data_IF_957987685862
#
_entry.id   IF_957987685862
#
_cell.length_a   1.000
_cell.length_b   1.000
_cell.length_c   1.000
_cell.angle_alpha   90.00
_cell.angle_beta   90.00
_cell.angle_gamma   90.00
#
_symmetry.space_group_name_H-M   'P 1'
#
loop_
_entity.id
_entity.type
_entity.pdbx_description
1 polymer ?
#
# COMPACT_ATOMS: atom_id res chain seq x y z
N UNK A 1 -9.18 12.75 -21.17
CA UNK A 1 -9.04 11.88 -22.44
C UNK A 1 -8.42 11.70 -23.31
N UNK A 2 -7.39 10.84 -23.20
CA UNK A 2 -6.55 10.03 -23.98
C UNK A 2 -6.44 8.52 -23.18
N UNK A 3 -7.21 7.46 -24.14
CA UNK A 3 -7.25 5.88 -23.86
C UNK A 3 -6.05 5.47 -24.37
N UNK A 4 -5.06 5.00 -23.57
CA UNK A 4 -3.45 3.62 -24.31
C UNK A 4 -4.55 2.82 -24.32
N UNK A 5 -4.49 2.06 -25.77
CA UNK A 5 -5.34 1.21 -25.66
C UNK A 5 -4.65 -0.07 -25.30
N UNK A 6 -4.90 -1.27 -24.38
CA UNK A 6 -4.18 -1.97 -23.92
C UNK A 6 -4.49 -3.60 -25.09
N UNK A 7 -3.07 -3.55 -25.82
CA UNK A 7 -2.92 -4.63 -26.86
C UNK A 7 -3.06 -5.54 -26.18
N UNK A 8 -4.32 -6.78 -26.37
CA UNK A 8 -4.56 -8.01 -25.86
C UNK A 8 -2.76 -8.92 -27.13
N UNK A 9 -2.24 -9.24 -25.49
CA UNK A 9 -1.19 -10.69 -26.55
C UNK A 9 -1.67 -11.38 -26.60
N UNK A 10 -1.62 -11.49 -27.63
CA UNK A 10 -1.75 -13.42 -28.45
C UNK A 10 -0.98 -14.17 -28.11
N UNK A 11 -1.33 -15.36 -27.33
CA UNK A 11 -0.54 -16.32 -26.27
C UNK A 11 0.88 -16.65 -27.75
N UNK A 12 1.81 -16.45 -27.08
CA UNK A 12 3.44 -17.13 -27.55
C UNK A 12 3.51 -18.67 -27.56
N UNK A 13 2.94 -18.92 -28.88
CA UNK A 13 3.41 -20.49 -28.66
C UNK A 13 4.49 -21.03 -28.69
N UNK A 14 4.60 -22.02 -27.23
CA UNK A 14 6.56 -21.97 -26.86
C UNK A 14 6.64 -22.98 -28.00
N UNK A 15 8.04 -23.09 -28.33
CA UNK A 15 8.23 -23.66 -29.71
C UNK A 15 8.86 -24.76 -28.90
N UNK A 16 8.50 -26.38 -29.55
CA UNK A 16 8.69 -27.94 -29.26
C UNK A 16 10.32 -27.63 -28.85
N UNK A 17 11.59 -26.80 -29.43
CA UNK A 17 13.07 -26.76 -29.34
C UNK A 17 13.53 -27.31 -28.07
N UNK A 18 12.44 -26.71 -26.87
CA UNK A 18 13.06 -26.24 -25.27
C UNK A 18 13.55 -28.30 -24.62
N UNK A 19 12.49 -29.15 -25.10
CA UNK A 19 12.80 -30.31 -24.54
C UNK A 19 14.17 -31.06 -25.06
N UNK A 20 14.26 -31.34 -25.82
CA UNK A 20 15.34 -31.66 -26.61
C UNK A 20 16.89 -31.62 -26.04
N UNK A 21 17.13 -30.25 -25.59
CA UNK A 21 18.11 -29.42 -25.49
C UNK A 21 18.32 -30.05 -23.76
N UNK A 22 17.30 -30.09 -22.89
CA UNK A 22 16.96 -30.68 -21.45
C UNK A 22 17.06 -31.91 -21.02
N UNK A 23 16.54 -32.62 -22.09
CA UNK A 23 17.36 -34.28 -21.94
C UNK A 23 18.86 -34.03 -22.59
N UNK A 24 19.08 -33.73 -23.36
CA UNK A 24 20.87 -33.87 -23.56
C UNK A 24 21.28 -33.32 -22.88
N UNK A 25 21.13 -32.02 -21.77
CA UNK A 25 21.66 -31.73 -20.38
C UNK A 25 21.73 -32.85 -19.49
N UNK A 26 20.37 -33.25 -19.39
CA UNK A 26 20.49 -34.24 -17.89
C UNK A 26 20.82 -35.56 -18.46
N UNK A 27 21.36 -36.44 -19.53
CA UNK A 27 21.79 -36.96 -19.71
C UNK A 27 23.61 -36.85 -20.04
N UNK A 28 23.96 -35.44 -19.94
CA UNK A 28 25.52 -35.14 -19.94
C UNK A 28 25.70 -34.95 -18.19
N UNK A 29 24.50 -34.70 -17.49
CA UNK A 29 25.01 -34.76 -16.03
C UNK A 29 25.04 -35.79 -15.52
N UNK A 30 24.13 -36.79 -16.27
CA UNK A 30 23.79 -38.11 -15.35
C UNK A 30 25.29 -38.92 -15.40
N UNK A 31 26.04 -38.71 -16.99
CA UNK A 31 27.27 -39.40 -17.42
C UNK A 31 28.28 -38.65 -16.53
N UNK A 32 28.17 -37.39 -15.93
CA UNK A 32 29.51 -36.73 -15.09
C UNK A 32 29.49 -37.82 -13.83
N UNK A 33 27.77 -37.78 -13.19
CA UNK A 33 27.86 -38.36 -11.96
C UNK A 33 28.03 -39.78 -11.68
N UNK A 34 28.22 -40.60 -13.68
CA UNK A 34 28.44 -42.00 -13.34
C UNK A 34 29.99 -42.12 -13.26
N UNK A 35 30.94 -41.23 -13.52
CA UNK A 35 32.37 -41.44 -13.17
C UNK A 35 32.68 -41.08 -11.82
N UNK A 36 31.80 -40.47 -10.69
CA UNK A 36 32.16 -40.43 -9.50
C UNK A 36 31.45 -41.73 -8.49
N UNK A 37 30.84 -42.77 -9.33
CA UNK A 37 30.40 -44.14 -8.87
C UNK A 37 31.59 -45.04 -8.21
N UNK A 38 31.92 -45.21 -6.92
CA UNK A 38 32.57 -46.02 -6.78
C UNK A 38 32.92 -47.36 -7.35
N UNK A 39 34.15 -47.78 -7.54
CA UNK A 39 34.54 -49.12 -8.08
C UNK A 39 34.10 -50.44 -7.22
N UNK A 40 33.37 -51.26 -6.98
CA UNK A 40 33.52 -51.93 -5.96
C UNK A 40 33.22 -53.84 -6.13
N UNK A 41 33.99 -54.21 -5.59
CA UNK A 41 34.44 -55.56 -6.40
C UNK A 41 33.47 -56.56 -5.76
N UNK A 42 33.09 -56.94 -4.12
CA UNK A 42 32.04 -57.55 -4.31
C UNK A 42 30.85 -56.91 -2.97
N UNK A 43 28.93 -57.09 -3.29
CA UNK A 43 28.27 -56.59 -2.36
C UNK A 43 27.43 -57.32 -2.43
N UNK A 44 27.43 -57.32 -1.21
CA UNK A 44 26.19 -58.67 -0.21
C UNK A 44 24.69 -58.48 -0.75
N UNK A 45 23.96 -59.57 -0.94
CA UNK A 45 22.43 -59.81 -1.16
C UNK A 45 21.55 -59.42 -0.19
N UNK A 46 20.80 -58.17 -0.12
CA UNK A 46 19.55 -57.82 0.50
C UNK A 46 18.41 -58.07 0.35
N UNK A 47 17.88 -59.16 1.70
CA UNK A 47 16.36 -59.01 1.40
C UNK A 47 15.33 -58.19 1.75
N UNK A 48 14.35 -58.62 1.09
CA UNK A 48 12.89 -57.35 0.82
C UNK A 48 13.00 -56.76 2.33
N UNK A 49 12.69 -57.64 3.16
CA UNK A 49 12.41 -56.85 4.58
C UNK A 49 13.71 -55.96 5.22
N UNK A 50 15.01 -56.44 5.00
CA UNK A 50 15.79 -55.12 5.44
C UNK A 50 16.04 -54.11 4.33
N UNK A 51 14.91 -53.76 3.35
CA UNK A 51 15.65 -52.63 2.34
C UNK A 51 14.77 -51.36 3.03
N UNK A 52 15.85 -50.51 2.85
CA UNK A 52 15.87 -48.79 3.30
C UNK A 52 16.23 -48.13 2.47
N UNK A 53 15.04 -46.96 2.11
CA UNK A 53 15.54 -46.53 0.65
C UNK A 53 16.44 -45.35 1.07
N UNK A 54 17.59 -44.76 -0.03
CA UNK A 54 18.58 -44.42 0.51
C UNK A 54 18.25 -42.72 0.30
N UNK A 55 18.77 -41.85 1.35
CA UNK A 55 18.45 -40.74 0.95
C UNK A 55 19.47 -39.79 0.56
N UNK A 56 19.34 -38.32 0.98
CA UNK A 56 20.62 -37.02 0.29
C UNK A 56 21.57 -37.60 1.61
N UNK A 57 21.66 -37.87 2.31
CA UNK A 57 23.12 -38.13 2.81
C UNK A 57 23.55 -39.52 2.99
N UNK A 58 22.59 -40.64 3.16
CA UNK A 58 22.74 -42.25 3.05
C UNK A 58 22.92 -42.75 1.16
N UNK A 59 23.03 -41.84 0.65
CA UNK A 59 22.96 -41.89 -0.90
C UNK A 59 24.09 -43.33 -0.99
N UNK A 60 25.10 -43.39 -0.34
CA UNK A 60 26.28 -43.89 -0.84
C UNK A 60 25.80 -45.78 -0.48
N UNK A 61 24.91 -45.69 0.29
CA UNK A 61 24.23 -47.03 0.73
C UNK A 61 23.81 -47.50 -0.94
N UNK A 62 23.53 -47.15 -1.78
CA UNK A 62 22.92 -47.65 -3.22
C UNK A 62 23.99 -48.31 -3.53
N UNK A 63 25.65 -48.54 -3.33
CA UNK A 63 26.79 -49.45 -3.83
C UNK A 63 26.67 -49.94 -2.91
N UNK A 64 26.87 -50.40 -1.21
CA UNK A 64 27.17 -51.17 -0.62
C UNK A 64 25.93 -52.49 -0.72
N UNK A 65 24.94 -52.99 -1.73
CA UNK A 65 24.17 -53.65 -1.69
C UNK A 65 24.06 -54.20 -2.72
N UNK A 66 23.54 -55.30 -3.42
CA UNK A 66 23.45 -55.83 -4.80
C UNK A 66 21.96 -55.77 -4.83
N UNK A 67 21.68 -54.99 -4.90
CA UNK A 67 19.97 -54.75 -5.55
C UNK A 67 19.43 -55.13 -6.73
N UNK A 68 18.36 -55.70 -6.59
CA UNK A 68 17.43 -56.79 -7.81
C UNK A 68 16.97 -54.95 -8.61
N UNK A 69 16.50 -55.40 -9.83
CA UNK A 69 16.07 -54.25 -10.89
C UNK A 69 14.16 -53.72 -10.04
N UNK A 70 13.40 -54.99 -9.59
CA UNK A 70 12.85 -54.65 -8.91
C UNK A 70 12.53 -53.30 -7.94
N UNK A 71 13.31 -54.22 -6.63
CA UNK A 71 14.25 -52.78 -5.68
C UNK A 71 14.55 -51.40 -6.14
N UNK A 72 15.76 -51.40 -6.69
CA UNK A 72 15.57 -50.00 -7.94
C UNK A 72 14.85 -49.27 -8.62
N UNK A 73 13.31 -49.74 -8.80
CA UNK A 73 12.15 -49.28 -9.36
C UNK A 73 11.38 -48.76 -8.24
N UNK A 74 11.31 -49.32 -6.71
CA UNK A 74 10.44 -48.80 -5.66
C UNK A 74 11.42 -47.94 -5.16
N UNK A 75 13.07 -47.28 -5.49
CA UNK A 75 13.77 -46.40 -4.75
C UNK A 75 13.45 -45.20 -5.98
N UNK A 76 13.01 -45.21 -7.24
CA UNK A 76 13.12 -44.44 -8.52
C UNK A 76 11.56 -44.08 -8.52
N UNK A 77 10.59 -44.65 -7.47
CA UNK A 77 9.22 -44.65 -7.72
C UNK A 77 8.93 -43.69 -6.66
N UNK A 78 9.56 -43.57 -5.36
CA UNK A 78 9.67 -42.80 -4.24
C UNK A 78 9.52 -41.40 -4.78
N UNK A 79 11.35 -41.31 -5.27
CA UNK A 79 11.68 -39.95 -5.35
C UNK A 79 10.93 -39.84 -6.71
N UNK A 80 10.21 -40.12 -7.67
CA UNK A 80 9.40 -39.84 -8.75
C UNK A 80 10.17 -39.76 -9.97
N UNK A 81 10.86 -40.60 -10.38
CA UNK A 81 12.27 -40.84 -11.07
C UNK A 81 11.66 -41.34 -12.43
N UNK A 82 12.40 -41.60 -13.43
CA UNK A 82 11.80 -42.90 -14.59
C UNK A 82 12.06 -44.59 -13.86
N UNK A 83 11.39 -44.64 -14.30
CA UNK A 83 11.27 -46.39 -13.40
C UNK A 83 12.04 -47.55 -14.70
N UNK A 84 12.11 -46.61 -16.25
CA UNK A 84 12.86 -47.70 -17.72
C UNK A 84 14.16 -47.56 -17.30
N UNK A 85 14.44 -49.04 -18.00
CA UNK A 85 16.39 -49.14 -18.50
C UNK A 85 16.76 -50.49 -17.26
N UNK A 86 17.57 -50.54 -17.97
CA UNK A 86 18.66 -51.75 -16.93
C UNK A 86 19.14 -50.75 -15.64
N UNK A 87 19.82 -52.04 -15.21
CA UNK A 87 19.90 -52.20 -13.25
C UNK A 87 21.16 -51.30 -13.62
N UNK A 88 22.11 -50.66 -14.17
CA UNK A 88 23.24 -49.73 -13.97
C UNK A 88 22.06 -48.51 -14.44
N UNK A 89 21.71 -48.27 -15.40
CA UNK A 89 20.52 -47.18 -15.68
C UNK A 89 19.67 -46.49 -14.26
N UNK A 90 18.88 -47.92 -13.61
CA UNK A 90 18.82 -47.17 -12.42
C UNK A 90 19.83 -46.56 -11.42
N UNK A 91 20.55 -46.97 -11.12
CA UNK A 91 21.24 -46.86 -10.03
C UNK A 91 22.07 -45.70 -10.88
N UNK A 92 22.50 -45.19 -11.95
CA UNK A 92 23.41 -44.00 -12.22
C UNK A 92 21.94 -43.24 -12.00
N UNK A 93 20.47 -43.07 -12.16
CA UNK A 93 19.77 -42.03 -12.42
C UNK A 93 19.56 -41.54 -10.73
N UNK A 94 19.14 -42.59 -10.22
CA UNK A 94 18.95 -42.73 -8.50
C UNK A 94 20.24 -41.85 -7.99
N UNK A 95 21.02 -42.39 -7.77
CA UNK A 95 22.48 -41.48 -7.66
C UNK A 95 22.58 -40.33 -7.89
N UNK A 96 22.35 -40.23 -9.22
CA UNK A 96 22.75 -38.53 -9.61
C UNK A 96 21.66 -37.94 -8.85
N UNK A 97 20.65 -37.91 -8.78
CA UNK A 97 19.29 -37.54 -8.31
C UNK A 97 19.57 -36.94 -6.99
N UNK A 98 20.03 -38.00 -6.26
CA UNK A 98 20.35 -37.73 -4.92
C UNK A 98 21.74 -36.87 -4.64
N UNK A 99 22.64 -37.64 -5.19
CA UNK A 99 24.50 -36.35 -5.12
C UNK A 99 23.75 -34.93 -5.56
N UNK A 100 23.34 -34.73 -6.88
CA UNK A 100 23.33 -33.09 -7.25
C UNK A 100 22.15 -32.85 -6.31
N UNK A 101 20.88 -33.41 -5.78
CA UNK A 101 20.15 -32.76 -5.00
C UNK A 101 20.72 -32.74 -3.42
N UNK A 102 21.90 -33.15 -2.99
CA UNK A 102 22.44 -32.53 -1.91
C UNK A 102 23.47 -31.64 -2.17
N UNK A 103 23.93 -31.72 -3.45
CA UNK A 103 24.65 -30.37 -3.71
C UNK A 103 23.62 -28.77 -3.53
N UNK A 104 22.28 -29.10 -4.68
CA UNK A 104 22.10 -28.09 -5.02
C UNK A 104 21.38 -27.37 -3.34
N UNK A 105 21.36 -28.51 -2.60
CA UNK A 105 20.79 -28.06 -1.21
C UNK A 105 21.99 -27.16 -0.67
N UNK A 106 23.23 -27.44 -0.33
CA UNK A 106 24.19 -26.69 -0.38
C UNK A 106 24.51 -25.28 -0.75
N UNK A 107 24.51 -25.24 -2.41
CA UNK A 107 24.40 -23.87 -2.46
C UNK A 107 23.03 -23.32 -2.46
N UNK A 108 21.89 -23.50 -2.28
CA UNK A 108 20.67 -22.70 -1.84
C UNK A 108 20.95 -22.66 -0.24
N UNK A 109 21.71 -22.88 0.33
CA UNK A 109 21.71 -22.75 1.88
C UNK A 109 22.36 -21.23 1.67
N UNK A 110 23.44 -21.81 1.00
CA UNK A 110 24.67 -20.41 0.79
C UNK A 110 23.82 -19.55 0.02
N UNK A 111 22.89 -19.28 -0.85
CA UNK A 111 22.22 -18.04 -1.22
C UNK A 111 21.16 -17.40 -0.49
N UNK A 112 20.31 -18.46 0.32
CA UNK A 112 19.27 -17.56 1.54
C UNK A 112 19.95 -17.40 2.42
N UNK A 113 21.39 -17.66 3.05
CA UNK A 113 21.91 -17.04 3.75
C UNK A 113 23.13 -15.78 3.20
N UNK A 114 23.05 -15.20 1.91
CA UNK A 114 23.35 -14.27 1.12
C UNK A 114 22.81 -13.30 1.13
N UNK A 115 21.56 -13.53 0.98
CA UNK A 115 20.41 -12.95 0.90
C UNK A 115 19.57 -12.11 1.94
N UNK A 116 19.82 -13.25 2.92
CA UNK A 116 19.80 -12.62 4.61
C UNK A 116 21.03 -11.75 5.14
N UNK A 117 22.04 -12.19 5.06
CA UNK A 117 22.85 -11.24 5.60
C UNK A 117 22.55 -9.82 4.74
N UNK A 118 22.53 -9.61 3.79
CA UNK A 118 22.31 -8.43 2.73
C UNK A 118 21.15 -7.71 2.66
N UNK A 119 20.35 -8.19 3.10
CA UNK A 119 18.85 -7.68 3.43
C UNK A 119 19.22 -7.05 4.93
N UNK A 120 20.30 -7.90 6.45
CA UNK A 120 20.52 -7.18 7.45
C UNK A 120 21.51 -6.34 7.42
N UNK A 121 22.34 -5.72 6.83
CA UNK A 121 22.96 -4.99 6.23
C UNK A 121 22.77 -3.54 5.34
N UNK A 122 21.50 -4.16 5.02
CA UNK A 122 20.90 -2.56 4.73
C UNK A 122 20.61 -1.99 5.38
N UNK A 123 19.25 -2.43 6.37
CA UNK A 123 19.12 -1.79 7.53
C UNK A 123 19.88 -0.33 8.07
N UNK A 124 21.07 -0.57 8.46
CA UNK A 124 22.17 0.13 8.91
C UNK A 124 22.97 -0.21 9.48
N UNK A 125 23.77 1.07 10.32
CA UNK A 125 24.24 0.54 11.69
C UNK A 125 23.99 -0.03 12.66
N UNK A 126 23.21 0.70 12.98
CA UNK A 126 22.58 0.40 14.26
C UNK A 126 21.47 -0.39 14.41
N UNK A 127 21.33 -1.47 13.33
CA UNK A 127 20.53 -2.16 12.99
C UNK A 127 19.89 -3.44 14.36
N UNK A 128 21.60 -3.48 14.88
CA UNK A 128 21.54 -4.53 16.24
C UNK A 128 21.79 -3.86 17.37
N UNK A 129 22.30 -2.74 17.60
CA UNK A 129 22.48 -1.85 18.32
C UNK A 129 21.83 -0.62 18.05
N UNK A 130 20.64 -0.16 18.69
CA UNK A 130 19.85 0.79 18.17
C UNK A 130 20.58 2.10 19.27
N UNK A 131 21.21 1.83 20.32
CA UNK A 131 21.72 2.91 21.20
C UNK A 131 22.80 3.53 20.70
N UNK A 132 23.32 2.83 19.57
CA UNK A 132 23.92 3.77 18.36
C UNK A 132 23.34 5.01 17.86
N UNK A 133 22.24 5.23 17.92
CA UNK A 133 21.40 5.90 17.40
C UNK A 133 21.50 7.39 17.91
N UNK A 134 21.28 8.72 17.29
CA UNK A 134 21.45 9.97 17.80
C UNK A 134 20.11 10.44 18.65
N UNK A 135 19.01 10.20 17.68
CA UNK A 135 17.59 10.18 18.15
C UNK A 135 16.96 9.25 19.05
N UNK A 136 16.10 9.36 20.00
CA UNK A 136 15.43 8.24 20.44
C UNK A 136 14.73 7.86 19.88
N UNK A 137 13.67 9.01 19.15
CA UNK A 137 12.79 8.35 18.62
C UNK A 137 12.11 8.64 17.15
N UNK A 138 11.19 7.76 16.41
CA UNK A 138 11.00 8.19 15.40
C UNK A 138 10.34 9.96 15.05
N UNK A 139 10.57 10.16 13.64
CA UNK A 139 10.05 11.63 14.17
C UNK A 139 8.54 12.10 13.15
N UNK A 140 7.84 11.19 12.76
CA UNK A 140 6.57 10.84 11.91
C UNK A 140 5.97 9.92 13.01
N UNK A 141 5.94 8.98 13.22
CA UNK A 141 5.19 7.98 13.96
C UNK A 141 5.72 8.41 15.38
N UNK A 142 6.50 8.72 16.18
CA UNK A 142 6.68 9.36 17.20
C UNK A 142 6.98 8.11 18.18
N UNK A 143 7.37 7.01 17.83
CA UNK A 143 7.67 5.77 18.80
C UNK A 143 9.04 5.71 18.87
N UNK A 144 9.08 5.14 20.24
CA UNK A 144 10.46 5.06 20.81
C UNK A 144 11.58 3.65 19.91
N UNK A 145 12.78 4.05 19.46
CA UNK A 145 13.57 3.28 18.49
C UNK A 145 13.72 1.79 19.00
N UNK A 146 13.38 2.06 20.44
CA UNK A 146 13.32 0.53 21.14
C UNK A 146 12.14 -0.22 20.58
N UNK A 147 11.35 0.24 20.17
CA UNK A 147 9.88 -0.10 20.44
C UNK A 147 9.77 -0.91 19.19
N UNK A 148 10.40 -0.34 17.92
CA UNK A 148 10.13 -0.39 16.29
C UNK A 148 10.34 -1.47 16.22
N UNK A 149 9.98 -2.68 15.17
CA UNK A 149 9.97 -4.18 15.01
C UNK A 149 11.64 -3.85 14.58
N UNK A 150 11.98 -4.88 14.37
CA UNK A 150 13.47 -4.73 13.46
C UNK A 150 13.22 -4.29 11.74
N UNK A 151 12.06 -5.43 11.39
CA UNK A 151 11.89 -5.40 9.56
C UNK A 151 11.33 -4.13 9.00
N UNK A 152 10.97 -2.61 10.60
CA UNK A 152 11.07 -1.97 10.18
C UNK A 152 11.85 -0.68 10.40
N UNK A 153 12.81 -1.09 11.32
CA UNK A 153 13.83 -0.02 11.43
C UNK A 153 14.75 0.19 10.51
N UNK A 154 15.55 1.58 10.39
CA UNK A 154 16.38 1.19 9.18
C UNK A 154 17.56 3.12 9.86
N UNK A 155 18.95 2.77 10.25
CA UNK A 155 19.43 3.93 10.36
C UNK A 155 20.98 3.56 9.18
N UNK A 156 20.85 5.20 9.22
CA UNK A 156 22.30 5.67 8.48
C UNK A 156 23.11 6.67 9.20
N UNK A 157 24.26 6.79 8.73
CA UNK A 157 25.24 7.42 9.49
C UNK A 157 24.93 8.88 8.50
N UNK A 158 25.44 10.04 8.66
CA UNK A 158 26.30 11.16 8.55
C UNK A 158 27.24 11.29 8.10
N UNK A 159 27.69 12.09 7.53
CA UNK A 159 28.77 12.89 6.87
C UNK A 159 29.74 13.05 7.92
N UNK A 160 28.79 13.91 9.31
CA UNK A 160 29.61 13.82 10.28
C UNK A 160 29.85 12.45 11.02
N UNK A 161 29.60 11.82 11.19
CA UNK A 161 29.47 10.20 11.47
C UNK A 161 28.09 9.87 12.95
N UNK A 162 27.44 10.96 13.21
CA UNK A 162 26.33 10.67 13.52
C UNK A 162 25.17 9.88 13.16
N UNK A 163 24.75 8.40 13.49
CA UNK A 163 24.20 7.85 13.25
C UNK A 163 22.44 8.02 13.57
N UNK A 164 21.56 8.53 12.76
CA UNK A 164 19.85 8.48 12.83
C UNK A 164 19.09 7.37 12.33
N UNK A 165 18.32 6.78 13.34
CA UNK A 165 17.51 5.65 13.18
C UNK A 165 15.84 5.91 12.81
N UNK A 166 15.28 5.82 12.11
CA UNK A 166 14.06 5.88 11.26
C UNK A 166 13.04 5.00 11.07
N UNK A 167 11.62 4.67 11.88
CA UNK A 167 10.91 3.92 10.58
C UNK A 167 10.79 3.81 9.50
N UNK A 168 11.11 2.68 8.51
CA UNK A 168 11.11 2.66 7.33
C UNK A 168 9.73 3.24 6.59
N UNK A 169 8.52 2.91 7.61
CA UNK A 169 7.19 4.35 6.86
C UNK A 169 7.66 5.83 6.63
N UNK A 170 8.24 6.47 7.95
CA UNK A 170 8.28 7.31 8.11
C UNK A 170 9.44 7.99 6.87
N UNK A 171 10.51 7.30 7.14
CA UNK A 171 12.04 7.47 5.94
C UNK A 171 11.57 7.43 4.22
N UNK A 172 10.63 6.10 4.13
CA UNK A 172 10.04 5.65 2.88
C UNK A 172 9.10 6.91 2.32
N UNK A 173 8.07 7.72 3.07
CA UNK A 173 7.30 8.78 3.24
C UNK A 173 7.50 10.18 2.88
N UNK A 174 8.61 10.33 3.83
CA UNK A 174 9.81 11.63 3.42
C UNK A 174 10.30 11.41 2.36
N UNK A 175 10.76 10.58 1.60
CA UNK A 175 12.23 10.16 0.39
C UNK A 175 10.48 10.68 -0.46
N UNK A 176 9.55 10.05 -0.80
CA UNK A 176 8.28 10.17 -1.71
C UNK A 176 8.23 11.91 -1.83
N UNK A 177 7.34 12.29 -0.50
CA UNK A 177 6.95 13.67 -0.49
C UNK A 177 8.04 14.78 -0.81
N UNK A 178 9.40 14.93 -0.69
CA UNK A 178 10.54 15.51 -0.80
C UNK A 178 11.03 15.57 -2.03
N UNK A 179 10.98 14.45 -3.10
CA UNK A 179 11.17 14.75 -4.39
C UNK A 179 13.14 14.50 -4.66
N UNK A 180 13.98 15.24 -5.39
CA UNK A 180 15.00 15.38 -5.54
C UNK A 180 15.82 16.01 -4.37
N UNK A 181 15.74 16.20 -3.40
CA UNK A 181 16.05 17.11 -1.98
C UNK A 181 15.88 16.45 -0.54
N UNK A 182 15.65 15.43 -0.73
CA UNK A 182 15.60 14.86 0.97
C UNK A 182 16.49 15.20 1.89
N UNK A 183 15.70 16.00 2.94
CA UNK A 183 16.92 16.21 3.92
C UNK A 183 16.08 15.60 5.35
N UNK A 184 17.67 15.45 6.03
CA UNK A 184 17.46 14.48 7.43
C UNK A 184 16.84 15.61 8.01
N UNK A 185 15.01 14.89 8.83
CA UNK A 185 14.32 16.03 9.81
C UNK A 185 15.28 16.62 10.71
N UNK A 186 16.54 15.45 11.65
CA UNK A 186 16.94 15.54 12.52
C UNK A 186 17.78 17.11 12.72
N UNK A 187 18.68 17.07 11.67
CA UNK A 187 19.70 18.19 11.35
C UNK A 187 19.66 18.55 10.01
N UNK A 188 18.73 18.34 8.97
CA UNK A 188 18.61 19.05 7.84
C UNK A 188 19.81 18.65 6.86
N UNK A 189 20.93 18.35 7.02
CA UNK A 189 21.62 17.63 6.07
C UNK A 189 21.04 17.00 4.93
N UNK A 190 21.73 16.90 3.55
CA UNK A 190 20.90 15.99 2.50
C UNK A 190 20.80 14.60 2.98
N UNK A 191 19.98 13.82 2.98
CA UNK A 191 19.86 11.96 2.81
C UNK A 191 20.65 11.60 1.64
N UNK A 192 22.16 10.64 2.26
CA UNK A 192 22.88 10.14 1.20
C UNK A 192 21.41 9.30 0.10
N UNK A 193 22.26 9.73 -0.95
CA UNK A 193 21.97 8.97 -1.96
C UNK A 193 21.26 7.08 -2.26
N UNK A 194 22.95 6.70 -1.37
CA UNK A 194 22.76 5.32 -0.50
C UNK A 194 21.88 4.73 0.28
N UNK A 195 21.24 5.54 0.80
CA UNK A 195 20.20 5.42 1.90
C UNK A 195 18.52 4.99 0.94
N UNK A 196 18.38 6.03 -0.30
CA UNK A 196 17.49 6.19 -0.73
C UNK A 196 17.84 4.75 -1.76
N UNK A 197 18.75 4.33 -2.34
CA UNK A 197 18.97 2.65 -2.91
C UNK A 197 18.50 1.64 -2.00
N UNK A 198 19.25 2.27 -0.07
CA UNK A 198 18.82 0.93 0.47
C UNK A 198 17.35 0.57 0.87
N UNK A 199 16.61 1.99 0.89
CA UNK A 199 15.20 1.80 1.17
C UNK A 199 14.57 0.98 -0.02
N UNK A 200 14.78 0.87 -1.11
CA UNK A 200 14.59 0.34 -2.18
C UNK A 200 14.67 -0.88 -2.09
N UNK A 201 16.05 -1.67 -1.77
CA UNK A 201 17.04 -2.97 -2.32
C UNK A 201 15.75 -3.42 -0.73
N UNK A 202 15.66 -2.99 0.72
CA UNK A 202 15.01 -3.56 1.96
C UNK A 202 13.64 -3.49 1.15
N UNK A 203 12.48 -3.21 0.69
CA UNK A 203 11.41 -3.41 -0.05
C UNK A 203 11.55 -4.65 -1.01
N UNK A 204 12.39 -4.47 -2.19
CA UNK A 204 12.50 -5.65 -2.93
C UNK A 204 13.02 -6.76 -1.86
N UNK A 205 13.46 -6.98 -1.09
CA UNK A 205 14.52 -8.25 -0.41
C UNK A 205 13.52 -8.19 0.69
N UNK A 206 12.68 -7.70 1.36
CA UNK A 206 11.60 -8.34 2.32
C UNK A 206 10.19 -8.95 1.34
N UNK A 207 10.16 -8.55 0.29
CA UNK A 207 9.07 -9.13 -0.62
C UNK A 207 9.91 -11.23 -0.82
N UNK A 208 11.12 -11.10 -1.38
CA UNK A 208 11.92 -11.77 -1.55
C UNK A 208 11.73 -13.06 -0.39
N UNK A 209 12.10 -12.66 0.55
CA UNK A 209 12.24 -13.16 2.26
C UNK A 209 10.92 -13.37 2.49
N UNK A 210 9.58 -12.47 2.30
CA UNK A 210 8.45 -13.08 2.82
C UNK A 210 8.03 -12.15 4.22
N UNK A 211 9.02 -11.09 4.19
CA UNK A 211 8.96 -10.60 5.46
C UNK A 211 8.36 -8.96 5.11
N UNK A 212 6.70 -8.98 6.50
CA UNK A 212 6.16 -8.06 6.56
C UNK A 212 6.56 -6.58 6.72
N UNK A 213 6.08 -5.62 5.90
CA UNK A 213 7.17 -4.77 5.72
C UNK A 213 5.50 -3.61 5.89
N UNK A 214 5.21 -2.70 6.44
CA UNK A 214 4.28 -1.21 6.48
C UNK A 214 5.08 -0.31 5.48
N UNK A 215 4.32 0.52 4.71
CA UNK A 215 4.85 1.60 3.77
C UNK A 215 3.82 2.73 3.90
N UNK A 216 2.59 2.32 3.61
CA UNK A 216 1.29 3.15 3.95
C UNK A 216 1.09 3.47 5.63
N UNK A 217 1.35 5.40 5.17
CA UNK A 217 0.65 6.12 6.83
C UNK A 217 -0.85 5.82 6.50
N UNK A 218 -1.45 5.11 7.96
CA UNK A 218 -2.60 5.06 7.96
C UNK A 218 -2.97 6.31 7.98
N UNK A 219 -3.90 6.68 7.08
CA UNK A 219 -4.85 8.13 6.85
C UNK A 219 -5.94 7.52 7.76
N UNK A 220 -5.77 7.77 9.09
CA UNK A 220 -6.85 7.94 10.00
C UNK A 220 -8.07 8.09 9.72
N UNK A 221 -8.00 8.94 8.48
CA UNK A 221 -9.54 9.31 8.27
C UNK A 221 -10.05 8.74 7.02
N UNK A 222 -9.32 7.35 6.15
CA UNK A 222 -9.96 6.44 5.11
C UNK A 222 -11.02 5.36 5.95
N UNK A 223 -10.37 5.02 7.39
CA UNK A 223 -11.55 4.22 8.07
C UNK A 223 -13.02 5.15 8.59
N UNK A 224 -12.87 6.25 8.60
CA UNK A 224 -14.11 7.34 9.03
C UNK A 224 -15.37 6.81 8.20
N UNK A 225 -16.37 6.06 8.55
CA UNK A 225 -17.85 6.10 8.01
C UNK A 225 -17.64 7.85 7.26
N UNK A 226 -18.88 7.69 6.22
CA UNK A 226 -19.41 8.67 5.25
C UNK A 226 -20.10 9.73 6.45
N UNK A 227 -20.59 9.52 7.25
CA UNK A 227 -21.19 10.40 8.18
C UNK A 227 -20.31 10.93 9.04
N UNK A 228 -19.38 10.79 9.85
CA UNK A 228 -18.09 11.21 10.50
C UNK A 228 -17.42 11.90 9.91
N UNK A 229 -17.17 11.41 8.67
CA UNK A 229 -16.39 12.93 7.27
C UNK A 229 -17.62 13.77 7.22
N UNK A 230 -18.67 13.96 7.11
CA UNK A 230 -19.71 14.48 6.88
C UNK A 230 -19.94 15.73 7.97
N UNK A 231 -19.84 15.07 9.05
CA UNK A 231 -20.05 15.81 10.86
C UNK A 231 -18.65 16.54 10.70
N UNK A 232 -17.60 15.77 10.81
CA UNK A 232 -16.24 16.61 11.13
C UNK A 232 -15.61 17.83 9.88
N UNK A 233 -16.33 17.71 8.74
CA UNK A 233 -16.84 19.05 7.58
C UNK A 233 -17.41 19.97 7.91
N UNK A 234 -18.85 19.28 8.35
CA UNK A 234 -19.78 20.62 9.00
C UNK A 234 -19.51 21.24 10.06
N UNK A 235 -18.37 20.45 11.02
CA UNK A 235 -17.40 21.37 12.29
C UNK A 235 -16.52 22.44 12.02
N UNK A 236 -15.49 21.76 10.61
CA UNK A 236 -14.66 23.04 10.67
C UNK A 236 -15.73 23.56 9.51
N UNK A 237 -16.47 23.83 9.00
CA UNK A 237 -17.10 24.66 8.01
C UNK A 237 -17.86 25.76 9.10
N UNK A 238 -18.70 25.20 9.77
CA UNK A 238 -19.43 26.04 10.79
C UNK A 238 -18.39 27.11 11.86
N UNK A 239 -17.14 26.33 12.57
CA UNK A 239 -16.01 27.26 13.05
C UNK A 239 -15.26 28.22 12.06
N UNK A 240 -15.23 27.80 10.94
CA UNK A 240 -15.16 29.78 10.03
C UNK A 240 -16.12 30.29 9.97
N UNK A 241 -17.39 29.61 9.74
CA UNK A 241 -18.51 30.86 10.08
C UNK A 241 -18.46 31.78 11.42
N UNK A 242 -18.26 31.18 12.68
CA UNK A 242 -18.13 31.64 13.99
C UNK A 242 -16.66 32.54 13.43
N UNK A 243 -15.46 32.50 13.40
CA UNK A 243 -14.41 33.28 12.84
C UNK A 243 -14.18 34.30 12.24
N UNK A 244 -15.75 34.42 10.99
CA UNK A 244 -16.13 35.77 10.70
C UNK A 244 -17.10 36.18 11.18
N UNK A 245 -17.27 35.88 12.33
CA UNK A 245 -18.58 36.98 13.41
C UNK A 245 -19.79 36.26 13.44
N UNK A 246 -20.13 35.37 13.13
CA UNK A 246 -21.66 34.92 13.03
C UNK A 246 -21.56 33.66 13.82
N UNK A 247 -22.73 33.38 14.49
CA UNK A 247 -23.02 32.67 15.70
C UNK A 247 -23.76 31.58 14.65
N UNK A 248 -23.14 30.24 14.81
CA UNK A 248 -23.53 29.05 14.34
C UNK A 248 -23.75 27.60 15.17
N UNK A 249 -24.19 27.08 14.63
CA UNK A 249 -24.07 25.64 14.79
C UNK A 249 -24.34 24.37 13.63
N UNK A 250 -23.61 23.42 13.80
CA UNK A 250 -22.80 22.36 12.84
C UNK A 250 -24.35 21.59 12.71
N UNK A 251 -25.22 20.88 14.15
CA UNK A 251 -25.97 20.59 13.56
C UNK A 251 -27.42 21.45 13.11
N UNK A 252 -27.34 22.70 13.21
CA UNK A 252 -28.55 23.03 11.99
C UNK A 252 -28.40 22.16 10.50
N UNK A 253 -27.19 22.03 10.42
CA UNK A 253 -27.57 21.42 9.10
C UNK A 253 -27.29 19.99 9.03
N UNK A 254 -26.60 19.45 10.30
CA UNK A 254 -26.55 17.92 10.51
C UNK A 254 -28.10 17.20 10.86
N UNK A 255 -28.87 17.69 11.06
CA UNK A 255 -29.69 17.20 11.51
C UNK A 255 -31.24 17.09 10.67
N UNK A 256 -30.53 17.84 9.30
CA UNK A 256 -31.55 17.74 8.16
C UNK A 256 -31.65 16.44 7.81
N UNK A 257 -33.33 16.15 7.40
CA UNK A 257 -33.68 14.97 7.22
C UNK A 257 -33.54 15.56 5.32
N UNK A 258 -33.50 14.63 4.59
CA UNK A 258 -33.77 14.55 3.13
C UNK A 258 -34.51 15.28 2.27
N UNK A 259 -35.77 15.86 2.24
CA UNK A 259 -36.55 16.37 2.03
C UNK A 259 -36.20 18.01 2.07
N UNK A 260 -35.40 18.21 3.65
CA UNK A 260 -35.06 19.21 4.32
C UNK A 260 -33.48 19.67 3.79
N UNK A 261 -32.95 18.52 3.65
CA UNK A 261 -31.41 18.93 2.48
C UNK A 261 -31.44 19.26 1.24
N UNK A 262 -32.73 18.63 0.31
CA UNK A 262 -33.26 19.30 -0.88
C UNK A 262 -33.73 20.67 -1.05
N UNK A 263 -34.25 21.08 0.00
CA UNK A 263 -35.18 22.10 0.23
C UNK A 263 -34.22 23.39 0.68
N UNK A 264 -33.22 23.40 1.52
CA UNK A 264 -31.78 23.92 1.61
C UNK A 264 -31.43 24.31 0.29
N UNK A 265 -30.58 23.13 -0.84
CA UNK A 265 -29.84 23.21 -1.97
C UNK A 265 -31.01 24.20 -2.63
N UNK A 266 -31.97 24.11 -2.49
CA UNK A 266 -33.38 24.88 -3.78
C UNK A 266 -33.27 26.04 -3.04
N UNK A 267 -33.36 26.72 -1.32
CA UNK A 267 -33.14 27.90 -1.16
C UNK A 267 -32.11 28.67 -1.11
N UNK A 268 -31.04 28.15 -1.34
CA UNK A 268 -29.59 28.52 -0.93
C UNK A 268 -29.26 29.18 -2.59
N UNK A 269 -29.57 28.08 -3.57
CA UNK A 269 -29.55 28.39 -5.03
C UNK A 269 -30.96 29.83 -6.00
N UNK A 270 -31.76 29.82 -5.07
CA UNK A 270 -32.32 30.67 -5.40
C UNK A 270 -32.41 31.97 -4.91
N UNK A 271 -31.56 32.46 -3.68
CA UNK A 271 -30.91 33.12 -2.77
C UNK A 271 -29.77 33.56 -4.16
N UNK A 272 -29.20 32.81 -4.13
CA UNK A 272 -27.69 33.23 -4.99
C UNK A 272 -28.25 33.67 -6.46
N UNK A 273 -28.79 33.54 -7.14
CA UNK A 273 -29.41 33.64 -8.60
C UNK A 273 -30.44 34.35 -8.75
N UNK A 274 -31.53 34.80 -7.84
CA UNK A 274 -32.52 35.48 -7.77
C UNK A 274 -32.86 36.10 -6.57
N UNK A 275 -33.22 35.85 -5.34
CA UNK A 275 -33.72 36.64 -4.28
C UNK A 275 -32.37 37.64 -3.60
N UNK A 276 -31.48 37.52 -3.54
CA UNK A 276 -30.48 38.29 -3.25
C UNK A 276 -30.15 39.42 -4.14
N UNK A 277 -30.10 39.18 -5.28
CA UNK A 277 -29.70 40.16 -6.80
C UNK A 277 -28.05 40.39 -6.59
N UNK A 278 -28.04 39.62 -6.18
CA UNK A 278 -25.73 39.40 -6.23
C UNK A 278 -25.77 40.05 -7.82
N UNK A 279 -24.79 40.99 -7.57
CA UNK A 279 -24.03 41.80 -9.35
C UNK A 279 -22.94 40.29 -9.62
N UNK A 280 -22.75 40.22 -10.76
CA UNK A 280 -21.54 38.95 -11.10
C UNK A 280 -20.61 39.60 -10.86
N UNK A 281 -20.19 40.69 -10.68
CA UNK A 281 -18.78 41.20 -10.20
C UNK A 281 -18.74 40.52 -8.54
N UNK A 282 -19.64 40.91 -7.61
CA UNK A 282 -19.76 40.47 -6.80
C UNK A 282 -19.89 38.52 -6.17
N UNK A 283 -20.65 38.01 -6.80
CA UNK A 283 -20.51 36.24 -7.07
C UNK A 283 -19.14 35.96 -7.29
N UNK A 284 -18.31 36.96 -8.51
CA UNK A 284 -17.12 36.73 -8.59
C UNK A 284 -15.91 36.48 -7.31
N UNK A 285 -16.21 37.50 -6.73
CA UNK A 285 -15.40 37.73 -5.29
C UNK A 285 -15.77 36.59 -3.94
N UNK A 286 -16.96 36.46 -4.02
CA UNK A 286 -17.53 35.59 -3.22
C UNK A 286 -16.94 34.12 -3.59
N UNK A 287 -16.89 33.87 -5.40
CA UNK A 287 -16.81 32.38 -5.60
C UNK A 287 -16.11 32.23 -6.44
N UNK A 288 -14.81 32.65 -6.57
CA UNK A 288 -13.68 32.61 -7.69
C UNK A 288 -13.64 31.30 -8.83
N UNK A 289 -13.40 31.52 -9.52
CA UNK A 289 -12.64 32.89 -10.70
C UNK A 289 -14.16 33.00 -11.13
N UNK A 290 -15.39 32.26 -10.90
CA UNK A 290 -16.96 32.40 -12.34
C UNK A 290 -17.82 33.22 -11.75
N UNK A 291 -18.16 32.98 -9.90
CA UNK A 291 -19.35 32.98 -9.41
C UNK A 291 -20.07 31.93 -9.31
N UNK A 292 -19.93 30.85 -10.22
CA UNK A 292 -20.69 29.54 -9.55
C UNK A 292 -20.97 28.40 -8.76
N UNK A 293 -22.12 28.47 -7.92
CA UNK A 293 -21.97 27.52 -7.12
C UNK A 293 -21.75 25.74 -6.98
N UNK A 294 -22.34 25.87 -8.71
CA UNK A 294 -22.27 24.47 -8.75
C UNK A 294 -21.27 24.25 -10.36
N UNK A 295 -20.23 23.26 -10.43
CA UNK A 295 -19.22 23.10 -11.45
C UNK A 295 -19.55 21.93 -12.33
N UNK A 296 -20.12 20.73 -11.93
CA UNK A 296 -19.69 19.73 -12.06
C UNK A 296 -20.79 18.42 -12.10
N UNK A 297 -22.08 18.97 -11.80
CA UNK A 297 -22.90 17.80 -11.45
C UNK A 297 -24.47 18.49 -11.81
N UNK A 298 -25.54 17.88 -12.63
CA UNK A 298 -26.90 18.36 -13.21
C UNK A 298 -27.88 18.30 -11.75
N UNK A 299 -28.48 19.59 -11.40
CA UNK A 299 -29.22 19.71 -10.59
C UNK A 299 -30.23 18.42 -10.43
N UNK A 300 -30.69 17.80 -11.87
CA UNK A 300 -31.25 16.55 -12.02
C UNK A 300 -31.00 15.45 -11.05
N UNK A 301 -29.85 14.81 -11.07
CA UNK A 301 -29.02 13.97 -10.70
C UNK A 301 -29.40 14.27 -9.40
N UNK A 302 -29.67 15.63 -8.79
CA UNK A 302 -28.44 16.02 -6.85
C UNK A 302 -30.59 15.59 -6.91
N UNK A 303 -31.40 16.14 -7.37
CA UNK A 303 -32.62 16.13 -6.50
C UNK A 303 -32.86 14.73 -6.60
N UNK A 304 -32.66 13.72 -7.32
CA UNK A 304 -32.94 12.16 -7.69
C UNK A 304 -32.06 11.24 -6.70
N UNK A 305 -30.97 11.65 -5.92
CA UNK A 305 -30.18 11.18 -5.30
C UNK A 305 -30.98 10.73 -3.94
N UNK A 306 -30.81 9.48 -3.72
CA UNK A 306 -31.75 8.65 -3.12
C UNK A 306 -30.54 8.43 -1.11
N UNK A 307 -29.51 8.42 -1.15
CA UNK A 307 -28.34 8.35 -0.28
C UNK A 307 -28.22 10.01 0.50
N UNK A 308 -28.82 10.14 1.40
CA UNK A 308 -28.71 11.19 2.39
C UNK A 308 -27.32 11.97 2.39
N UNK A 309 -25.95 11.16 2.67
CA UNK A 309 -24.09 11.60 2.74
C UNK A 309 -24.02 11.74 1.43
N UNK A 310 -24.32 10.94 0.55
CA UNK A 310 -23.90 11.71 -0.92
C UNK A 310 -24.10 13.52 -1.19
N UNK A 311 -25.71 13.57 -0.37
CA UNK A 311 -26.80 14.53 -0.89
C UNK A 311 -26.26 15.88 -0.03
N UNK A 312 -25.51 15.22 1.35
CA UNK A 312 -24.83 16.71 2.03
C UNK A 312 -24.04 16.83 2.12
N UNK A 313 -22.78 15.96 1.41
CA UNK A 313 -21.40 16.10 0.88
C UNK A 313 -21.52 16.77 -0.36
N UNK A 314 -22.45 16.76 -0.88
CA UNK A 314 -22.39 17.83 -2.22
C UNK A 314 -22.92 18.83 -1.80
N UNK A 315 -23.78 19.37 -1.03
CA UNK A 315 -24.41 20.85 -0.41
C UNK A 315 -23.23 21.28 0.36
N UNK A 316 -22.38 20.47 1.59
CA UNK A 316 -21.00 21.14 1.66
C UNK A 316 -20.28 21.11 0.87
N UNK A 317 -19.82 20.57 0.36
CA UNK A 317 -18.88 21.46 -1.09
C UNK A 317 -19.31 23.11 -1.23
N UNK A 318 -20.92 22.55 -1.35
CA UNK A 318 -20.83 24.36 -2.14
C UNK A 318 -21.02 25.00 -0.95
N UNK A 319 -21.15 25.19 0.49
CA UNK A 319 -21.06 25.85 1.40
C UNK A 319 -19.63 26.19 1.65
N UNK A 320 -18.66 25.28 1.67
CA UNK A 320 -17.46 25.10 2.24
C UNK A 320 -16.87 26.35 0.94
N UNK A 321 -17.24 26.18 -0.18
CA UNK A 321 -16.18 27.06 -1.34
C UNK A 321 -16.89 28.70 -1.11
N UNK A 322 -18.48 28.80 -0.65
CA UNK A 322 -18.84 30.45 -0.67
C UNK A 322 -17.89 30.64 0.79
N UNK A 323 -17.90 30.44 1.90
CA UNK A 323 -17.15 30.26 3.36
C UNK A 323 -15.91 30.69 2.66
N UNK A 324 -15.16 30.09 2.36
CA UNK A 324 -13.52 29.45 2.22
C UNK A 324 -12.87 30.27 1.15
N UNK A 325 -13.16 29.86 -0.38
CA UNK A 325 -12.98 30.73 -1.41
C UNK A 325 -12.79 32.28 -1.82
N UNK A 326 -13.60 33.33 -0.46
CA UNK A 326 -13.84 34.04 -1.05
C UNK A 326 -12.14 35.23 -0.91
N UNK A 327 -12.49 36.39 -2.15
CA UNK A 327 -11.43 37.08 -2.34
C UNK A 327 -10.58 37.84 -0.74
N UNK A 328 -11.39 38.03 -0.45
CA UNK A 328 -11.29 38.92 0.83
C UNK A 328 -12.32 38.66 2.59
N UNK A 329 -11.88 39.34 3.52
CA UNK A 329 -13.00 38.53 4.45
C UNK A 329 -14.13 39.08 4.58
N UNK A 330 -14.80 40.48 3.75
CA UNK A 330 -16.07 40.41 3.59
C UNK A 330 -16.72 39.66 2.32
N UNK A 331 -16.10 39.34 1.16
CA UNK A 331 -16.78 38.19 0.59
C UNK A 331 -16.81 36.83 1.43
N UNK A 332 -16.14 36.72 2.07
CA UNK A 332 -16.41 35.62 2.77
C UNK A 332 -17.25 35.18 3.80
N UNK A 333 -17.81 36.35 4.50
CA UNK A 333 -18.43 36.88 5.41
C UNK A 333 -19.53 37.11 4.73
N UNK A 334 -19.96 37.45 3.65
CA UNK A 334 -21.01 37.53 2.37
C UNK A 334 -21.60 36.12 2.17
N UNK A 335 -20.59 35.42 1.71
CA UNK A 335 -20.86 33.97 1.78
C UNK A 335 -21.38 33.04 2.75
N UNK A 336 -20.70 33.70 4.16
CA UNK A 336 -21.35 32.80 5.06
C UNK A 336 -23.25 33.35 5.46
N UNK A 337 -23.30 34.88 5.73
CA UNK A 337 -24.51 35.28 5.49
C UNK A 337 -25.83 34.39 4.39
N UNK A 338 -25.27 34.05 2.85
CA UNK A 338 -26.02 33.24 2.31
C UNK A 338 -26.48 31.88 2.86
N UNK A 339 -25.56 31.52 3.39
CA UNK A 339 -25.36 30.03 3.97
C UNK A 339 -26.35 29.97 5.06
N UNK A 340 -26.25 30.97 6.09
CA UNK A 340 -27.24 31.11 7.19
C UNK A 340 -28.16 31.32 6.91
N UNK A 341 -28.55 32.54 5.91
CA UNK A 341 -29.82 32.77 5.20
C UNK A 341 -30.91 31.76 5.14
N UNK A 342 -30.15 30.72 4.30
CA UNK A 342 -30.68 29.69 3.55
C UNK A 342 -31.02 28.72 5.37
N UNK A 343 -30.11 28.12 5.64
CA UNK A 343 -30.08 27.39 7.34
C UNK A 343 -31.94 27.79 8.03
N UNK A 344 -31.69 29.29 8.25
CA UNK A 344 -33.16 29.87 8.80
C UNK A 344 -34.23 29.44 8.05
N UNK A 345 -34.35 28.98 6.88
CA UNK A 345 -35.17 28.77 6.11
C UNK A 345 -35.79 27.19 6.59
N UNK A 346 -35.23 26.37 6.73
CA UNK A 346 -35.03 24.72 6.86
C UNK A 346 -34.66 24.42 7.76
N UNK A 347 -34.12 24.89 8.82
CA UNK A 347 -34.21 24.56 10.55
C UNK A 347 -34.73 25.63 11.50
N UNK A 348 -35.78 24.98 12.52
CA UNK A 348 -36.64 26.00 13.38
C UNK A 348 -35.58 26.35 14.30
N UNK A 349 -34.06 26.15 14.52
CA UNK A 349 -33.23 26.26 15.93
C UNK A 349 -32.63 26.86 14.98
N UNK A 350 -32.05 27.04 14.04
CA UNK A 350 -31.41 27.82 13.32
C UNK A 350 -32.06 29.29 12.83
N UNK A 351 -33.57 29.35 12.47
CA UNK A 351 -34.26 30.41 12.84
C UNK A 351 -34.51 30.97 14.13
N UNK A 352 -34.75 30.54 14.96
CA UNK A 352 -35.23 31.38 16.75
C UNK A 352 -33.75 31.92 17.11
N UNK A 353 -32.62 30.74 16.56
CA UNK A 353 -31.32 31.80 16.81
C UNK A 353 -30.75 32.96 16.57
N UNK A 354 -31.29 32.82 15.04
CA UNK A 354 -31.28 33.97 14.03
C UNK A 354 -31.94 34.80 13.67
N UNK A 355 -32.88 35.59 14.50
CA UNK A 355 -34.37 35.91 13.83
C UNK A 355 -34.50 36.81 12.70
N UNK A 356 -33.17 37.94 12.52
CA UNK A 356 -33.29 39.09 11.68
C UNK A 356 -32.66 38.48 10.34
N UNK A 357 -32.27 37.35 10.89
CA UNK A 357 -31.30 36.66 9.69
C UNK A 357 -32.64 35.89 8.95
N UNK A 358 -34.14 35.18 9.29
CA UNK A 358 -34.87 34.25 9.15
C UNK A 358 -35.99 35.64 8.67
N UNK A 359 -36.52 36.84 9.15
CA UNK A 359 -37.03 37.66 8.71
C UNK A 359 -36.80 38.49 7.30
N UNK A 360 -35.04 38.57 7.29
CA UNK A 360 -34.78 39.07 5.95
C UNK A 360 -34.91 38.05 4.98
N UNK A 361 -34.93 36.70 5.30
CA UNK A 361 -34.49 35.63 4.08
C UNK A 361 -36.32 34.51 3.93
N UNK A 362 -36.97 34.73 4.97
CA UNK A 362 -38.67 34.57 5.12
C UNK A 362 -39.02 35.48 3.67
N UNK A 363 -40.12 34.22 3.28
CA UNK A 363 -41.27 34.98 2.91
C UNK A 363 -42.11 34.07 2.76
N UNK A 364 -43.26 34.96 3.02
CA UNK A 364 -44.61 34.87 2.84
C UNK A 364 -45.29 34.06 1.68
N UNK A 365 -45.32 32.75 1.44
CA UNK A 365 -46.20 31.96 -0.12
C UNK A 365 -48.06 32.49 0.69
#
# INVERSE_FOLDING_TARGET
MTTIGINEDKPIKSPKCKKDQSEEYINILQQKCEKLIPFIKKTQKISDENIVIPNLNTYNELFNYNYNSQQLKVFAKYYKIKTTGNKQQLIVRIFSFLKLSCDVLKIQKICRGYIQRKYNKIHGPAFVKRTLCTNNSDFLTGDELTDIPNSQFISFSDNDGFIYGFDVISLYNLVLKSGKNVKNPYNRNNIPSYVISNIKALIRLSKILNIKLDLDIQDDTADLSDEKTIELRALTLFQNIDALGNYSSPNWFLSLNRILTIKMLRELLDIWDYRAQITNETKRKICPPNGLLSTNVSLFTIFNEQNLCKLKRYILEIMERMVNSGIDQDSKSLGAYYILGALTIVNQEAATSLPWLFQSFSYFN
#
